data_IF_850316345705
#
_entry.id   IF_850316345705
#
_cell.length_a   1.000
_cell.length_b   1.000
_cell.length_c   1.000
_cell.angle_alpha   90.00
_cell.angle_beta   90.00
_cell.angle_gamma   90.00
#
_symmetry.space_group_name_H-M   'P 1'
#
loop_
_entity.id
_entity.type
_entity.pdbx_description
1 polymer ?
#
# COMPACT_ATOMS: atom_id res chain seq x y z
N UNK A 1 -1.92 19.20 -6.83
CA UNK A 1 -1.41 18.80 -5.69
C UNK A 1 -0.95 20.05 -5.12
N UNK A 2 -0.32 20.80 -5.73
CA UNK A 2 0.41 22.22 -5.02
C UNK A 2 -0.56 23.13 -4.95
N UNK A 3 -1.80 23.23 -5.56
CA UNK A 3 -3.01 24.39 -4.88
C UNK A 3 -3.77 23.83 -3.92
N UNK A 4 -3.95 22.16 -3.82
CA UNK A 4 -4.49 21.86 -2.74
C UNK A 4 -4.13 21.44 -1.41
N UNK A 5 -2.54 21.63 -1.31
CA UNK A 5 -1.91 21.64 -0.51
C UNK A 5 -1.65 22.95 0.38
N UNK A 6 -1.05 22.44 1.55
CA UNK A 6 -0.58 23.72 2.26
C UNK A 6 0.82 23.38 3.34
N UNK A 7 1.69 24.22 3.35
CA UNK A 7 2.85 24.19 4.23
C UNK A 7 2.44 24.23 5.95
N UNK A 8 2.88 23.17 6.32
CA UNK A 8 2.83 22.98 7.70
C UNK A 8 4.40 23.59 8.16
N UNK A 9 4.14 23.56 9.63
CA UNK A 9 5.14 24.38 10.58
C UNK A 9 6.88 24.38 10.55
N UNK A 10 7.24 22.89 9.55
CA UNK A 10 8.53 23.04 9.27
C UNK A 10 8.41 22.85 7.51
N UNK A 11 7.48 23.60 7.06
CA UNK A 11 7.75 24.25 5.89
C UNK A 11 7.62 23.09 4.78
N UNK A 12 7.11 21.59 5.09
CA UNK A 12 7.00 20.76 4.28
C UNK A 12 5.18 21.28 3.86
N UNK A 13 5.14 20.11 2.57
CA UNK A 13 3.69 20.06 1.97
C UNK A 13 2.52 18.97 3.00
N UNK A 14 1.80 19.41 3.31
CA UNK A 14 0.66 18.03 3.45
C UNK A 14 -0.84 18.80 2.84
N UNK A 15 -1.70 17.90 3.07
CA UNK A 15 -3.50 18.14 2.61
C UNK A 15 -3.91 18.42 3.75
N UNK A 16 -4.77 19.48 3.58
CA UNK A 16 -5.76 20.06 4.55
C UNK A 16 -6.31 18.49 5.47
N UNK A 17 -7.23 17.40 4.80
CA UNK A 17 -7.32 16.46 4.62
C UNK A 17 -6.63 15.40 3.94
N UNK A 18 -6.88 14.37 4.78
CA UNK A 18 -6.16 13.31 3.96
C UNK A 18 -6.92 12.17 5.00
N UNK A 19 -6.20 10.95 3.63
CA UNK A 19 -7.48 9.23 4.29
C UNK A 19 -6.61 8.41 3.84
N UNK A 20 -7.02 6.96 4.33
CA UNK A 20 -7.13 5.82 3.49
C UNK A 20 -8.31 4.83 3.15
N UNK A 21 -8.36 4.02 1.81
CA UNK A 21 -9.44 3.57 1.75
C UNK A 21 -9.90 2.47 3.15
N UNK A 22 -11.46 2.74 2.97
CA UNK A 22 -12.09 2.13 4.27
C UNK A 22 -11.87 2.49 5.68
N UNK A 23 -10.85 3.14 6.18
CA UNK A 23 -10.35 3.00 7.05
C UNK A 23 -11.39 3.60 7.90
N UNK A 24 -11.54 3.14 9.18
CA UNK A 24 -12.98 3.70 9.81
C UNK A 24 -14.12 3.43 9.63
N UNK A 25 -14.65 2.49 8.54
CA UNK A 25 -15.40 2.28 7.60
C UNK A 25 -15.97 3.70 6.98
N UNK A 26 -14.73 4.48 6.57
CA UNK A 26 -15.11 5.88 6.25
C UNK A 26 -16.21 6.46 6.82
N UNK A 27 -16.11 6.72 8.30
CA UNK A 27 -16.72 7.94 9.07
C UNK A 27 -16.00 8.95 8.77
N UNK A 28 -16.45 10.08 9.53
CA UNK A 28 -15.59 11.30 9.50
C UNK A 28 -14.07 11.24 10.60
N UNK A 29 -14.37 10.03 10.96
CA UNK A 29 -12.80 9.59 11.92
C UNK A 29 -11.77 9.52 10.52
N UNK A 30 -12.13 9.01 9.40
CA UNK A 30 -11.40 8.53 8.66
C UNK A 30 -10.31 9.48 7.85
N UNK A 31 -10.87 10.91 7.86
CA UNK A 31 -10.55 12.35 7.83
C UNK A 31 -9.26 12.23 8.19
N UNK A 32 -7.91 12.49 7.95
CA UNK A 32 -6.60 12.88 9.12
C UNK A 32 -6.19 14.29 8.76
N UNK A 33 -5.81 15.28 9.41
CA UNK A 33 -5.29 16.58 9.65
C UNK A 33 -3.77 16.32 9.27
N UNK A 34 -3.31 15.26 9.46
CA UNK A 34 -2.20 14.29 8.96
C UNK A 34 -1.56 13.62 7.51
N UNK A 35 -0.80 13.96 6.64
CA UNK A 35 -0.98 13.03 5.81
C UNK A 35 -0.73 11.68 5.68
N UNK A 36 -1.72 10.86 5.40
CA UNK A 36 -1.34 9.18 4.95
C UNK A 36 -0.69 8.92 4.27
N UNK A 37 0.41 7.88 4.55
CA UNK A 37 1.01 7.38 3.63
C UNK A 37 0.56 6.76 2.72
N UNK A 38 -0.97 6.64 2.19
CA UNK A 38 -1.29 6.04 1.03
C UNK A 38 -1.26 7.26 0.09
N UNK A 39 -1.89 8.59 0.76
CA UNK A 39 -2.09 9.36 -0.05
C UNK A 39 -0.23 10.36 -0.64
N UNK A 40 0.65 10.19 0.57
CA UNK A 40 1.58 11.01 0.11
C UNK A 40 3.05 9.67 -0.72
N UNK A 41 2.38 8.71 -0.89
CA UNK A 41 2.93 7.54 -1.86
C UNK A 41 2.29 7.67 -3.01
N UNK A 42 1.08 8.19 -3.63
CA UNK A 42 0.43 8.61 -5.01
C UNK A 42 1.02 9.86 -5.48
N UNK A 43 1.55 10.67 -4.61
CA UNK A 43 1.71 12.12 -4.72
C UNK A 43 3.23 12.18 -5.01
N UNK A 44 4.45 10.97 -4.41
CA UNK A 44 4.96 11.12 -4.87
C UNK A 44 5.79 10.59 -5.70
N UNK A 45 4.96 9.16 -6.29
CA UNK A 45 5.24 8.31 -7.47
C UNK A 45 4.46 9.87 -8.76
N UNK A 46 3.60 10.12 -8.92
CA UNK A 46 3.19 11.23 -9.68
C UNK A 46 3.95 12.48 -10.26
N UNK A 47 4.67 12.71 -9.06
CA UNK A 47 5.89 13.74 -9.50
C UNK A 47 7.23 13.13 -9.47
N UNK A 48 7.53 11.94 -9.18
CA UNK A 48 8.98 11.18 -9.15
C UNK A 48 8.60 11.11 -11.45
N UNK A 49 7.42 10.47 -11.57
CA UNK A 49 7.15 10.15 -13.10
C UNK A 49 7.09 10.96 -13.94
N UNK A 50 6.24 12.17 -13.21
CA UNK A 50 6.31 13.80 -14.10
C UNK A 50 8.10 14.52 -14.22
N UNK A 51 8.98 13.93 -13.32
CA UNK A 51 10.05 14.33 -13.63
C UNK A 51 10.45 13.28 -14.58
N UNK A 52 10.67 11.84 -14.55
CA UNK A 52 11.57 10.84 -15.67
C UNK A 52 10.65 11.18 -17.08
N UNK A 53 9.15 11.42 -16.96
CA UNK A 53 8.78 11.78 -18.43
C UNK A 53 9.20 12.99 -19.01
N UNK A 54 8.88 13.97 -18.02
CA UNK A 54 9.73 15.49 -18.71
C UNK A 54 11.76 15.12 -19.23
N UNK A 55 11.98 14.69 -18.16
CA UNK A 55 13.33 14.46 -19.23
C UNK A 55 13.10 13.32 -20.46
N UNK A 56 12.64 12.46 -20.42
CA UNK A 56 12.64 11.69 -21.76
C UNK A 56 12.07 12.60 -23.10
N UNK A 57 11.19 13.18 -22.76
CA UNK A 57 10.76 14.68 -23.22
C UNK A 57 11.71 16.20 -23.72
N UNK A 58 12.63 15.74 -23.33
CA UNK A 58 14.36 17.17 -22.97
C UNK A 58 13.05 18.18 -22.28
N UNK A 59 12.57 17.93 -21.65
CA UNK A 59 11.95 19.61 -21.19
C UNK A 59 12.97 19.32 -19.94
N UNK A 60 13.96 19.42 -19.55
CA UNK A 60 14.39 20.29 -18.33
C UNK A 60 14.19 21.29 -17.59
N UNK A 61 13.54 22.34 -17.73
CA UNK A 61 12.62 22.99 -16.82
C UNK A 61 12.12 22.54 -16.36
N UNK A 62 11.28 21.85 -16.82
CA UNK A 62 9.79 20.78 -16.02
C UNK A 62 10.21 19.95 -14.90
N UNK A 63 10.99 19.04 -15.73
CA UNK A 63 11.81 17.79 -14.47
C UNK A 63 12.27 18.68 -13.56
N UNK A 64 13.21 19.63 -13.65
CA UNK A 64 13.73 20.10 -12.36
C UNK A 64 12.68 21.03 -11.67
N UNK A 65 11.34 21.35 -11.97
CA UNK A 65 10.40 22.02 -11.16
C UNK A 65 9.76 20.75 -10.77
N UNK A 66 9.57 19.29 -11.35
CA UNK A 66 8.88 18.39 -10.65
C UNK A 66 9.43 17.89 -9.05
N UNK A 67 11.31 18.04 -9.74
CA UNK A 67 12.04 17.20 -8.69
C UNK A 67 11.96 18.26 -7.64
N UNK A 68 11.93 19.82 -8.14
CA UNK A 68 11.64 20.26 -6.39
C UNK A 68 10.69 20.19 -5.65
N UNK A 69 9.39 20.34 -6.59
CA UNK A 69 8.55 20.38 -5.84
C UNK A 69 8.40 18.64 -5.29
N UNK A 70 8.82 17.78 -5.63
CA UNK A 70 9.05 16.24 -4.53
C UNK A 70 9.74 16.27 -3.50
N UNK A 71 10.73 17.13 -3.23
CA UNK A 71 11.32 17.58 -2.22
C UNK A 71 10.22 18.05 -1.05
N UNK A 72 9.37 18.75 -1.24
CA UNK A 72 8.65 19.82 -0.64
C UNK A 72 7.93 18.81 0.25
N UNK A 73 7.80 17.81 -0.01
CA UNK A 73 6.66 16.68 0.84
C UNK A 73 7.22 15.70 1.80
N UNK A 74 7.30 15.48 2.76
CA UNK A 74 7.69 14.91 4.14
C UNK A 74 7.72 13.48 3.89
N UNK A 75 8.77 13.08 4.51
CA UNK A 75 8.71 11.64 4.99
C UNK A 75 7.77 10.90 5.12
N UNK A 76 7.75 9.51 4.75
CA UNK A 76 6.89 8.25 5.45
C UNK A 76 6.69 7.87 6.90
N UNK A 77 5.45 8.16 7.21
CA UNK A 77 5.08 7.71 8.32
C UNK A 77 5.81 6.17 8.88
N UNK A 78 6.69 6.08 9.53
CA UNK A 78 7.09 4.94 9.70
C UNK A 78 7.48 4.69 11.72
N UNK A 79 7.01 3.64 12.15
CA UNK A 79 7.15 3.10 13.49
C UNK A 79 8.14 2.01 13.62
N UNK A 80 8.13 1.31 14.69
CA UNK A 80 8.79 -0.01 15.38
C UNK A 80 8.35 -1.14 14.87
N UNK A 81 7.23 -0.96 13.83
CA UNK A 81 6.55 -2.17 13.10
C UNK A 81 6.23 -1.60 11.78
N UNK A 82 7.03 -0.88 11.45
CA UNK A 82 7.29 -0.44 10.19
C UNK A 82 5.88 0.60 9.46
N UNK A 83 5.87 0.58 8.28
CA UNK A 83 4.99 1.82 7.45
C UNK A 83 3.76 1.90 8.14
N UNK A 84 3.18 3.09 9.19
CA UNK A 84 1.75 3.14 9.74
C UNK A 84 0.77 4.03 8.41
N UNK A 85 -0.66 4.17 9.04
CA UNK A 85 -1.56 4.42 7.98
C UNK A 85 -1.04 6.30 8.00
N UNK A 86 -1.15 7.00 9.19
CA UNK A 86 -0.21 8.05 9.15
C UNK A 86 0.42 8.34 10.44
N UNK A 87 0.88 9.62 10.73
CA UNK A 87 1.63 9.68 11.97
C UNK A 87 0.80 9.42 13.04
N UNK A 88 -0.97 10.01 13.52
CA UNK A 88 -1.39 9.57 14.21
C UNK A 88 -1.90 8.36 14.17
N UNK A 89 -1.66 7.49 13.48
CA UNK A 89 -2.64 6.25 13.34
C UNK A 89 -1.67 5.06 12.76
N UNK A 90 -0.59 4.21 13.86
CA UNK A 90 -0.11 2.87 13.24
C UNK A 90 -1.33 2.08 12.88
N UNK A 91 -0.34 0.85 12.14
CA UNK A 91 -0.98 -0.38 11.71
C UNK A 91 -1.16 -1.53 12.65
N UNK A 92 -2.12 -1.48 13.45
CA UNK A 92 -2.30 -2.50 14.45
C UNK A 92 -3.39 -3.11 14.91
N UNK A 93 -4.04 -3.25 13.94
CA UNK A 93 -5.70 -4.30 13.66
C UNK A 93 -5.42 -4.45 12.38
N UNK A 94 -6.32 -5.66 12.11
CA UNK A 94 -6.11 -6.70 11.06
C UNK A 94 -7.52 -5.50 9.58
N UNK A 95 -7.23 -5.49 8.94
CA UNK A 95 -8.05 -4.40 7.90
C UNK A 95 -7.57 -4.88 6.61
N UNK A 96 -8.19 -4.93 5.39
CA UNK A 96 -8.50 -5.52 4.43
C UNK A 96 -7.81 -4.87 2.79
N UNK A 97 -7.59 -3.98 3.46
CA UNK A 97 -7.10 -2.50 2.20
C UNK A 97 -5.10 -2.11 3.24
N UNK A 98 -4.37 -2.43 2.40
CA UNK A 98 -2.78 -2.52 3.13
C UNK A 98 -2.60 -0.78 2.33
N UNK A 99 -3.52 -0.33 2.11
CA UNK A 99 -2.88 1.25 1.28
C UNK A 99 -1.96 2.23 1.94
N UNK A 100 -1.59 1.97 3.22
CA UNK A 100 -0.05 2.53 3.79
C UNK A 100 1.01 2.17 3.01
N UNK A 101 0.67 0.66 2.69
CA UNK A 101 2.18 0.03 1.85
C UNK A 101 2.07 0.48 0.61
N UNK A 102 1.23 1.17 0.04
CA UNK A 102 1.43 1.71 -1.77
C UNK A 102 2.97 2.07 -2.04
N UNK A 103 3.51 2.49 -1.51
CA UNK A 103 4.72 3.07 -1.39
C UNK A 103 5.75 1.79 -1.98
N UNK A 104 5.22 0.79 -1.23
CA UNK A 104 6.74 -1.26 -1.83
C UNK A 104 5.86 -1.36 -2.79
N UNK A 105 4.24 -2.14 -2.75
CA UNK A 105 3.63 -2.36 -4.14
C UNK A 105 2.37 -1.63 -3.91
N UNK A 106 1.73 -1.06 -5.40
CA UNK A 106 2.64 -1.84 -6.56
C UNK A 106 3.26 -0.49 -6.77
N UNK A 107 3.38 0.84 -6.34
CA UNK A 107 4.41 2.08 -6.91
C UNK A 107 6.16 2.07 -6.31
N UNK A 108 6.61 0.82 -5.65
CA UNK A 108 8.00 0.31 -6.04
C UNK A 108 8.97 1.73 -5.30
N UNK A 109 8.41 2.54 -4.37
CA UNK A 109 9.38 3.84 -4.00
C UNK A 109 9.80 3.50 -3.27
N UNK A 110 9.64 2.41 -1.99
CA UNK A 110 10.42 1.86 -1.41
C UNK A 110 10.68 0.65 -1.43
N UNK A 111 12.25 0.58 -1.80
CA UNK A 111 12.31 -1.06 -2.74
C UNK A 111 14.09 -1.24 -2.06
N UNK A 112 13.82 -2.49 -2.02
CA UNK A 112 15.19 -2.84 -1.69
C UNK A 112 17.00 -2.70 -2.05
N UNK A 113 16.17 -2.56 -3.52
CA UNK A 113 17.58 -1.53 -4.26
C UNK A 113 18.21 0.17 -3.36
N UNK A 114 17.31 0.33 -3.30
CA UNK A 114 17.54 1.29 -2.57
C UNK A 114 18.19 1.42 -1.10
N UNK A 115 18.18 0.20 -0.48
CA UNK A 115 19.46 0.11 0.41
C UNK A 115 19.17 -0.74 1.89
N UNK A 116 19.88 -0.43 2.77
CA UNK A 116 19.18 -0.90 3.98
C UNK A 116 18.01 -0.56 4.79
N UNK A 117 17.94 0.91 4.65
CA UNK A 117 16.72 1.38 4.94
C UNK A 117 15.27 0.92 4.86
N UNK A 118 15.17 0.82 3.54
CA UNK A 118 13.98 0.05 2.80
C UNK A 118 13.68 -1.06 3.10
N UNK A 119 14.34 -1.85 3.04
CA UNK A 119 14.60 -3.38 3.39
C UNK A 119 14.15 -3.82 4.97
N UNK A 120 14.62 -2.76 5.85
CA UNK A 120 14.33 -2.95 7.54
C UNK A 120 12.51 -2.68 7.10
N UNK A 121 12.41 -1.32 6.63
CA UNK A 121 10.77 -0.97 6.71
C UNK A 121 10.12 -1.95 5.91
N UNK A 122 10.20 -2.55 4.62
CA UNK A 122 9.48 -3.72 4.29
C UNK A 122 9.47 -5.08 4.82
N UNK A 123 10.84 -5.84 5.34
CA UNK A 123 10.62 -6.11 6.53
C UNK A 123 9.84 -6.39 8.06
N UNK A 124 10.06 -4.66 8.57
CA UNK A 124 8.73 -4.99 9.57
C UNK A 124 7.74 -4.69 9.57
N UNK A 125 7.24 -4.02 8.10
CA UNK A 125 5.92 -3.92 7.92
C UNK A 125 5.34 -5.38 7.24
N UNK A 126 5.85 -6.03 6.50
CA UNK A 126 5.59 -7.55 6.34
C UNK A 126 5.34 -8.56 7.65
N UNK A 127 6.64 -8.68 8.97
CA UNK A 127 6.09 -9.15 9.90
C UNK A 127 5.11 -8.35 10.82
N UNK A 128 4.70 -7.35 10.57
CA UNK A 128 3.99 -6.72 11.34
C UNK A 128 2.37 -7.03 10.63
N UNK A 129 2.17 -6.96 9.54
CA UNK A 129 0.77 -7.89 8.80
C UNK A 129 0.75 -9.16 9.00
N UNK A 130 1.60 -9.90 9.50
CA UNK A 130 1.47 -11.33 9.30
C UNK A 130 1.24 -11.83 10.78
N UNK A 131 1.98 -10.87 11.93
CA UNK A 131 1.58 -10.67 13.60
C UNK A 131 0.18 -10.52 13.46
N UNK A 132 -0.42 -9.25 12.80
CA UNK A 132 -1.79 -8.61 13.00
C UNK A 132 -2.73 -9.94 12.95
N UNK A 133 -2.50 -10.28 11.66
CA UNK A 133 -3.64 -11.58 11.20
C UNK A 133 -4.26 -11.44 10.13
N UNK A 134 -5.16 -12.05 9.63
CA UNK A 134 -6.10 -11.84 8.25
C UNK A 134 -7.35 -12.32 8.89
N UNK A 135 -7.81 -12.06 9.96
CA UNK A 135 -9.23 -12.04 10.20
C UNK A 135 -10.01 -10.75 9.80
N UNK A 136 -10.06 -10.07 9.26
CA UNK A 136 -10.52 -8.80 8.60
C UNK A 136 -10.30 -8.81 7.33
N UNK A 137 -9.28 -9.52 6.04
CA UNK A 137 -8.83 -9.89 5.58
C UNK A 137 -10.10 -10.31 3.79
N UNK A 138 -9.69 -9.89 3.15
CA UNK A 138 -10.83 -10.41 1.89
C UNK A 138 -9.87 -11.09 0.53
N UNK A 139 -10.03 -11.90 -0.17
CA UNK A 139 -9.03 -12.62 -1.02
C UNK A 139 -8.02 -11.64 -1.62
N UNK A 140 -8.53 -10.47 -2.39
CA UNK A 140 -7.53 -9.72 -2.42
C UNK A 140 -6.13 -9.34 -1.61
N UNK A 141 -6.36 -9.41 -0.31
CA UNK A 141 -5.35 -8.93 0.55
C UNK A 141 -4.08 -10.13 0.69
N UNK A 142 -4.69 -11.15 0.30
CA UNK A 142 -3.85 -12.70 0.25
C UNK A 142 -3.12 -12.12 -1.14
N UNK A 143 -3.76 -12.07 -2.15
CA UNK A 143 -2.97 -11.70 -3.46
C UNK A 143 -2.04 -10.69 -2.87
N UNK A 144 -1.93 -9.38 -2.88
CA UNK A 144 -1.40 -7.94 -2.62
C UNK A 144 -0.36 -8.54 -1.62
N UNK A 145 -0.41 -9.28 -0.68
CA UNK A 145 0.35 -9.66 0.42
C UNK A 145 1.60 -11.13 -0.43
N UNK A 146 1.04 -11.69 -1.79
CA UNK A 146 2.00 -12.50 -2.35
C UNK A 146 3.04 -11.10 -3.62
N UNK A 147 2.38 -10.70 -3.37
CA UNK A 147 3.58 -9.17 -4.32
C UNK A 147 4.49 -8.36 -3.35
N UNK A 148 3.61 -8.21 -1.89
CA UNK A 148 5.30 -7.60 -1.06
C UNK A 148 5.70 -8.70 -1.08
N UNK A 149 5.56 -9.88 -0.38
CA UNK A 149 6.78 -11.04 -0.30
C UNK A 149 7.43 -11.11 -1.06
N UNK A 150 6.69 -11.01 -2.26
CA UNK A 150 7.91 -11.28 -3.63
C UNK A 150 8.99 -9.76 -3.40
N UNK A 151 8.41 -8.81 -3.48
CA UNK A 151 9.20 -7.60 -2.96
C UNK A 151 10.16 -7.32 -2.48
N UNK A 152 10.19 -8.65 -0.99
CA UNK A 152 11.08 -8.77 0.03
C UNK A 152 12.22 -9.83 -0.40
N UNK A 153 11.69 -10.61 -1.50
CA UNK A 153 12.81 -11.92 -1.41
C UNK A 153 12.20 -13.11 -1.09
N UNK A 154 10.97 -12.84 -0.31
CA UNK A 154 10.26 -14.32 0.34
C UNK A 154 9.58 -15.19 -0.64
N UNK A 155 10.29 -15.45 -1.47
CA UNK A 155 9.58 -16.69 -2.49
C UNK A 155 8.75 -17.35 -2.07
N UNK A 156 8.97 -18.44 -0.93
CA UNK A 156 8.55 -19.38 -0.29
C UNK A 156 6.92 -18.50 0.33
N UNK A 157 7.12 -17.35 1.27
CA UNK A 157 5.80 -16.44 1.78
C UNK A 157 5.05 -15.93 0.73
N UNK A 158 5.26 -15.76 -0.70
CA UNK A 158 4.61 -15.12 -1.71
C UNK A 158 3.71 -16.52 -2.41
N UNK A 159 4.82 -17.47 -2.42
CA UNK A 159 3.86 -18.94 -3.01
C UNK A 159 3.12 -19.58 -2.25
N UNK A 160 3.15 -19.21 -0.52
CA UNK A 160 2.11 -19.68 0.19
C UNK A 160 0.60 -18.41 0.39
N UNK A 161 0.99 -17.09 0.62
CA UNK A 161 0.20 -16.22 -0.23
C UNK A 161 -0.60 -16.58 -1.18
N UNK A 162 -0.51 -16.75 -2.34
CA UNK A 162 -1.08 -16.79 -3.76
C UNK A 162 -1.62 -18.09 -3.51
N UNK A 163 -1.36 -19.13 -2.69
CA UNK A 163 -2.04 -20.29 -2.51
C UNK A 163 -3.18 -20.30 -1.74
N UNK A 164 -3.03 -19.47 -0.85
CA UNK A 164 -4.18 -19.28 0.03
C UNK A 164 -5.07 -18.36 -0.67
N UNK A 165 -4.57 -17.51 -1.53
CA UNK A 165 -5.95 -17.01 -2.30
C UNK A 165 -6.17 -17.75 -3.07
N UNK A 166 -5.80 -18.74 -4.00
CA UNK A 166 -6.03 -19.65 -5.16
C UNK A 166 -7.10 -20.57 -4.08
N UNK A 167 -7.03 -21.47 -3.23
CA UNK A 167 -7.33 -22.54 -2.83
C UNK A 167 -8.69 -21.94 -0.92
N UNK A 168 -9.15 -20.40 -1.10
CA UNK A 168 -10.01 -20.00 -0.16
C UNK A 168 -10.71 -19.22 -0.86
N UNK A 169 -10.33 -18.45 -1.59
CA UNK A 169 -10.87 -16.81 -2.06
C UNK A 169 -11.45 -17.20 -3.87
N UNK A 170 -11.43 -18.28 -4.40
CA UNK A 170 -11.60 -18.41 -6.41
C UNK A 170 -12.86 -19.42 -6.08
N UNK A 171 -13.12 -19.44 -6.27
CA UNK A 171 -14.40 -20.40 -7.33
C UNK A 171 -14.58 -21.27 -8.18
N UNK A 172 -15.03 -22.13 -8.41
CA UNK A 172 -14.53 -23.54 -9.74
C UNK A 172 -15.24 -22.61 -11.00
N UNK A 173 -15.36 -21.26 -11.00
CA UNK A 173 -15.12 -20.77 -12.58
C UNK A 173 -14.24 -19.79 -12.26
N UNK A 174 -12.74 -20.13 -11.65
CA UNK A 174 -11.66 -19.39 -11.83
C UNK A 174 -11.78 -17.65 -11.16
N UNK A 175 -13.38 -17.26 -10.88
CA UNK A 175 -13.38 -16.18 -10.51
C UNK A 175 -13.25 -15.71 -8.63
N UNK A 176 -12.28 -14.73 -8.79
CA UNK A 176 -12.51 -14.25 -7.10
C UNK A 176 -13.43 -13.75 -6.61
N UNK A 177 -13.78 -14.02 -4.89
CA UNK A 177 -14.81 -13.53 -3.95
C UNK A 177 -14.35 -13.16 -2.89
N UNK A 178 -14.67 -12.27 -2.78
CA UNK A 178 -13.99 -11.44 -1.27
C UNK A 178 -14.01 -12.24 -0.01
N UNK A 179 -14.72 -13.45 0.38
CA UNK A 179 -15.25 -13.98 1.63
C UNK A 179 -14.40 -15.31 1.53
N UNK A 180 -13.79 -16.01 2.52
CA UNK A 180 -12.98 -17.24 2.75
C UNK A 180 -14.29 -18.37 1.93
N UNK A 181 -14.17 -19.12 1.56
CA UNK A 181 -15.00 -20.23 0.86
C UNK A 181 -14.15 -21.60 0.96
N UNK A 182 -12.95 -21.48 1.55
CA UNK A 182 -12.61 -23.21 2.01
C UNK A 182 -13.26 -23.67 3.32
N UNK A 183 -13.79 -22.58 4.35
CA UNK A 183 -14.04 -22.84 5.57
C UNK A 183 -12.64 -23.09 6.32
N UNK A 184 -11.87 -23.07 6.05
CA UNK A 184 -10.58 -23.11 7.01
C UNK A 184 -10.03 -21.64 8.47
N UNK A 185 -10.92 -20.47 7.97
CA UNK A 185 -11.20 -19.74 8.66
C UNK A 185 -9.90 -18.71 8.40
N UNK A 186 -9.57 -18.29 7.15
CA UNK A 186 -8.75 -17.68 6.64
C UNK A 186 -9.17 -16.36 6.88
N UNK A 187 -10.50 -15.97 6.76
CA UNK A 187 -10.94 -14.76 7.24
C UNK A 187 -12.38 -14.84 8.13
N UNK A 188 -12.83 -13.83 8.73
CA UNK A 188 -14.21 -13.43 9.37
C UNK A 188 -14.90 -13.60 8.25
N UNK A 189 -14.93 -12.95 7.33
CA UNK A 189 -15.58 -13.18 5.32
C UNK A 189 -15.79 -13.66 5.23
N UNK A 190 -17.32 -14.61 5.10
CA UNK A 190 -17.41 -15.17 3.95
C UNK A 190 -18.60 -15.02 2.53
N UNK A 191 -18.77 -13.83 2.29
CA UNK A 191 -19.80 -13.16 1.68
C UNK A 191 -19.02 -13.41 0.24
N UNK A 192 -19.50 -13.27 -0.95
CA UNK A 192 -19.12 -13.84 -2.18
C UNK A 192 -19.56 -12.88 -3.02
N UNK A 193 -19.24 -11.51 -3.12
CA UNK A 193 -19.50 -10.36 -4.24
C UNK A 193 -18.21 -10.67 -4.94
N UNK A 194 -18.22 -10.74 -6.07
CA UNK A 194 -17.03 -11.22 -7.42
C UNK A 194 -16.53 -9.73 -7.43
N UNK A 195 -14.74 -9.73 -7.21
CA UNK A 195 -14.26 -8.65 -7.79
C UNK A 195 -12.63 -9.43 -8.14
N UNK A 196 -12.53 -8.34 -9.33
CA UNK A 196 -11.81 -9.25 -10.63
C UNK A 196 -10.16 -9.07 -10.40
N UNK A 197 -10.09 -7.91 -9.57
CA UNK A 197 -8.50 -7.50 -8.99
C UNK A 197 -8.04 -8.27 -8.59
N UNK A 198 -8.60 -9.11 -7.87
CA UNK A 198 -7.84 -10.28 -6.93
C UNK A 198 -7.27 -11.13 -7.95
N UNK A 199 -8.10 -11.44 -8.87
CA UNK A 199 -7.46 -12.32 -10.03
C UNK A 199 -5.80 -11.58 -10.25
N UNK A 200 -6.24 -9.98 -10.95
CA UNK A 200 -4.80 -9.88 -11.57
C UNK A 200 -3.80 -9.56 -10.55
N UNK A 201 -3.87 -9.39 -9.19
CA UNK A 201 -3.14 -9.14 -8.29
C UNK A 201 -2.54 -10.54 -8.05
N UNK A 202 -3.21 -11.43 -8.62
CA UNK A 202 -2.69 -12.88 -8.55
C UNK A 202 -1.63 -13.37 -9.35
N UNK A 203 -2.07 -13.04 -10.50
CA UNK A 203 -1.37 -13.35 -11.82
C UNK A 203 0.07 -12.52 -11.87
N UNK A 204 0.10 -11.22 -11.09
CA UNK A 204 1.27 -10.04 -11.28
C UNK A 204 2.05 -10.39 -9.96
N UNK A 205 1.76 -11.53 -8.94
CA UNK A 205 2.40 -12.08 -8.12
C UNK A 205 3.05 -13.62 -8.34
N UNK A 206 2.64 -13.93 -9.19
CA UNK A 206 3.23 -15.52 -10.00
C UNK A 206 4.89 -15.16 -10.67
#
# INVERSE_FOLDING_TARGET
>A
FNELSILDEDGKRKLPLSSSPEIHNNSREAWFGDMTNFDLALIKWTYSHAEELALELGLKEEAEQWKASLKEWPDYAVDESGLMFSPSLPFNESHRHFSHLMAIHPLGLIDPANGARDMEIIEKTIANLDATGSSQWVGYSFSWLGNLKARAFDGEGAAKALKDFATSFVLPNSFHVNGDQSGTGKSNFTYRPFTLEGNFAFAAGL
#
